data_IF_073946673665
#
_entry.id   IF_073946673665
#
_cell.length_a   1.000
_cell.length_b   1.000
_cell.length_c   1.000
_cell.angle_alpha   90.00
_cell.angle_beta   90.00
_cell.angle_gamma   90.00
#
_symmetry.space_group_name_H-M   'P 1'
#
loop_
_entity.id
_entity.type
_entity.pdbx_description
1 polymer ?
#
# COMPACT_ATOMS: atom_id res chain seq x y z
N UNK A 1 35.75 -12.29 58.57
CA UNK A 1 34.16 -11.92 58.64
C UNK A 1 34.21 -10.96 57.51
N UNK A 2 34.80 -10.24 57.47
CA UNK A 2 34.30 -8.64 56.43
C UNK A 2 35.10 -9.01 55.10
N UNK A 3 36.46 -9.71 55.16
CA UNK A 3 36.40 -9.94 53.62
C UNK A 3 35.64 -10.63 52.65
N UNK A 4 34.99 -11.61 53.59
CA UNK A 4 34.91 -12.72 52.81
C UNK A 4 32.94 -11.64 52.05
N UNK A 5 32.90 -10.91 52.89
CA UNK A 5 31.46 -9.49 52.62
C UNK A 5 31.85 -8.72 51.00
N UNK A 6 33.16 -8.50 51.69
CA UNK A 6 33.52 -7.77 50.37
C UNK A 6 33.85 -8.01 48.75
N UNK A 7 34.04 -9.54 49.53
CA UNK A 7 34.88 -10.42 47.72
C UNK A 7 33.52 -10.22 47.15
N UNK A 8 32.04 -10.99 47.90
CA UNK A 8 30.95 -11.17 47.36
C UNK A 8 30.14 -9.49 46.59
N UNK A 9 30.49 -8.76 47.34
CA UNK A 9 29.84 -7.67 46.86
C UNK A 9 30.51 -6.92 45.44
N UNK A 10 32.14 -7.18 45.61
CA UNK A 10 32.61 -6.94 44.23
C UNK A 10 31.85 -7.86 43.21
N UNK A 11 32.01 -9.17 43.59
CA UNK A 11 32.12 -9.89 42.44
C UNK A 11 30.20 -9.99 42.15
N UNK A 12 29.58 -9.52 42.66
CA UNK A 12 28.05 -9.23 42.05
C UNK A 12 28.35 -7.83 41.05
N UNK A 13 29.16 -6.77 41.68
CA UNK A 13 29.27 -5.28 40.32
C UNK A 13 29.35 -5.91 39.62
N UNK A 14 30.83 -6.74 39.52
CA UNK A 14 31.36 -6.95 38.19
C UNK A 14 30.56 -8.13 37.40
N UNK A 15 29.57 -9.03 38.23
CA UNK A 15 28.65 -9.55 37.26
C UNK A 15 27.58 -8.96 36.60
N UNK A 16 26.99 -7.72 37.48
CA UNK A 16 26.12 -6.82 36.57
C UNK A 16 26.72 -5.89 35.73
N UNK A 17 27.85 -5.57 35.73
CA UNK A 17 28.69 -4.95 34.71
C UNK A 17 28.36 -5.74 33.43
N UNK A 18 28.99 -6.45 33.91
CA UNK A 18 29.33 -7.75 32.56
C UNK A 18 27.72 -8.32 31.93
N UNK A 19 26.98 -8.18 32.56
CA UNK A 19 25.50 -8.51 32.26
C UNK A 19 24.87 -7.25 30.99
N UNK A 20 25.06 -5.92 31.46
CA UNK A 20 25.03 -5.05 30.81
C UNK A 20 25.44 -4.92 28.97
N UNK A 21 26.81 -5.43 29.71
CA UNK A 21 27.96 -5.49 27.75
C UNK A 21 27.46 -6.28 27.10
N UNK A 22 26.61 -7.28 27.26
CA UNK A 22 26.00 -8.11 26.45
C UNK A 22 24.74 -7.68 26.16
N UNK A 23 25.15 -6.73 24.90
CA UNK A 23 24.31 -6.25 23.99
C UNK A 23 23.47 -7.35 23.59
N UNK A 24 21.72 -7.60 23.74
CA UNK A 24 21.10 -8.56 23.05
C UNK A 24 21.62 -8.15 21.39
N UNK A 25 21.85 -9.58 20.77
CA UNK A 25 21.91 -9.54 19.75
C UNK A 25 20.60 -9.74 18.95
N UNK A 26 19.86 -8.79 18.42
CA UNK A 26 19.05 -7.73 17.63
C UNK A 26 19.05 -8.46 16.47
N UNK A 27 18.42 -9.73 16.50
CA UNK A 27 18.58 -10.30 15.03
C UNK A 27 18.45 -9.22 14.00
N UNK A 28 19.07 -8.70 13.55
CA UNK A 28 18.98 -7.86 12.58
C UNK A 28 18.45 -8.96 11.45
N UNK A 29 17.42 -8.82 11.16
CA UNK A 29 16.75 -9.24 9.90
C UNK A 29 17.44 -8.97 8.54
N UNK A 30 18.14 -9.84 8.00
CA UNK A 30 18.84 -9.51 7.10
C UNK A 30 17.88 -9.85 5.87
N UNK A 31 16.98 -8.70 5.25
CA UNK A 31 15.95 -8.94 4.44
C UNK A 31 17.43 -9.36 3.27
N UNK A 32 17.39 -9.87 2.32
CA UNK A 32 18.28 -10.46 1.45
C UNK A 32 17.37 -9.81 0.38
N UNK A 33 17.44 -8.78 -0.12
CA UNK A 33 16.73 -7.81 -0.97
C UNK A 33 18.02 -8.46 -2.66
N UNK A 34 17.52 -9.77 -2.38
CA UNK A 34 17.44 -10.46 -3.79
C UNK A 34 17.20 -9.39 -5.04
N UNK A 35 17.84 -8.91 -5.73
CA UNK A 35 17.39 -8.29 -7.05
C UNK A 35 16.52 -9.02 -7.57
N UNK A 36 15.23 -9.67 -7.32
CA UNK A 36 14.40 -10.65 -8.71
C UNK A 36 13.12 -8.80 -9.39
N UNK A 37 14.02 -9.58 -10.53
CA UNK A 37 13.91 -8.98 -11.92
C UNK A 37 12.34 -9.32 -12.11
N UNK A 38 11.67 -8.84 -11.29
CA UNK A 38 10.03 -9.38 -11.72
C UNK A 38 9.65 -9.09 -13.22
N UNK A 39 8.82 -10.25 -13.64
CA UNK A 39 8.33 -10.18 -14.94
C UNK A 39 7.31 -9.06 -15.10
N UNK A 40 6.77 -8.52 -16.41
CA UNK A 40 5.90 -7.31 -16.44
C UNK A 40 4.86 -7.84 -16.10
N UNK A 41 4.46 -8.97 -15.90
CA UNK A 41 2.83 -9.51 -15.01
C UNK A 41 3.08 -9.90 -13.43
N UNK A 42 4.05 -10.05 -13.44
CA UNK A 42 4.24 -10.00 -12.12
C UNK A 42 4.70 -8.16 -11.05
N UNK A 43 5.58 -7.35 -11.73
CA UNK A 43 5.01 -6.12 -11.60
C UNK A 43 3.94 -5.74 -11.52
N UNK A 44 3.12 -6.04 -12.45
CA UNK A 44 1.45 -5.35 -12.28
C UNK A 44 0.51 -5.79 -10.93
N UNK A 45 0.94 -7.57 -10.68
CA UNK A 45 0.82 -7.99 -9.58
C UNK A 45 1.10 -7.27 -8.50
N UNK A 46 2.13 -7.09 -8.07
CA UNK A 46 2.79 -6.10 -7.61
C UNK A 46 2.30 -4.78 -6.71
N UNK A 47 1.41 -3.82 -8.28
CA UNK A 47 0.71 -2.62 -7.97
C UNK A 47 -0.25 -2.83 -7.06
N UNK A 48 -0.91 -3.87 -7.03
CA UNK A 48 -2.24 -4.44 -6.12
C UNK A 48 -2.60 -4.91 -5.22
N UNK A 49 -0.91 -5.95 -4.74
CA UNK A 49 -0.77 -6.10 -3.66
C UNK A 49 -0.12 -5.74 -2.19
N UNK A 50 -1.34 -6.01 -1.22
CA UNK A 50 -0.94 -5.26 0.08
C UNK A 50 0.11 -6.45 1.02
N UNK A 51 0.73 -5.86 1.75
CA UNK A 51 1.60 -7.33 2.32
C UNK A 51 1.25 -8.07 3.57
N UNK A 52 -0.29 -6.72 4.25
CA UNK A 52 -1.24 -7.75 5.22
C UNK A 52 -2.29 -7.14 5.13
N UNK A 53 -3.61 -7.48 5.67
CA UNK A 53 -4.87 -7.22 5.83
C UNK A 53 -4.46 -6.18 6.62
N UNK A 54 -3.68 -5.76 7.20
CA UNK A 54 -3.57 -4.36 8.70
C UNK A 54 -3.12 -2.96 7.31
N UNK A 55 -2.50 -3.29 6.36
CA UNK A 55 -1.91 -2.58 5.50
C UNK A 55 -2.90 -2.25 4.76
N UNK A 56 -4.10 -3.02 3.78
CA UNK A 56 -5.20 -2.40 3.53
C UNK A 56 -6.01 -1.94 4.54
N UNK A 57 -6.34 -2.25 5.67
CA UNK A 57 -7.21 -1.34 6.34
C UNK A 57 -6.23 -0.09 6.67
N UNK A 58 -4.80 0.18 6.69
CA UNK A 58 -4.33 1.86 6.90
C UNK A 58 -4.78 2.38 5.42
N UNK A 59 -4.51 1.78 4.26
CA UNK A 59 -4.76 2.26 3.15
C UNK A 59 -6.15 2.86 3.21
N UNK A 60 -7.21 2.71 3.42
CA UNK A 60 -9.04 2.50 3.60
C UNK A 60 -8.77 4.06 4.20
N UNK A 61 -8.06 4.08 5.76
CA UNK A 61 -8.48 4.89 6.61
C UNK A 61 -7.70 6.09 6.22
N UNK A 62 -6.19 5.91 5.03
CA UNK A 62 -5.48 7.53 4.67
C UNK A 62 -6.53 8.01 3.70
N UNK A 63 -7.73 7.96 3.15
CA UNK A 63 -9.04 8.35 2.08
C UNK A 63 -9.59 9.62 2.80
N UNK A 64 -9.46 10.87 2.17
CA UNK A 64 -10.00 11.70 2.42
C UNK A 64 -11.80 11.27 2.31
N UNK A 65 -12.51 12.55 2.77
CA UNK A 65 -14.24 12.31 2.78
C UNK A 65 -14.34 12.33 1.48
N UNK A 66 -13.85 12.93 0.51
CA UNK A 66 -14.04 13.04 -1.34
C UNK A 66 -13.52 12.02 -1.95
N UNK A 67 -12.40 11.10 -1.68
CA UNK A 67 -11.45 9.69 -1.97
C UNK A 67 -12.35 8.84 -2.16
N UNK A 68 -12.97 9.00 -0.39
CA UNK A 68 -13.90 7.58 -0.04
C UNK A 68 -15.48 7.85 -1.02
N UNK A 69 -16.12 9.01 -1.16
CA UNK A 69 -17.23 9.30 -2.02
C UNK A 69 -16.42 8.38 -3.33
N UNK A 70 -15.62 8.74 -4.18
CA UNK A 70 -15.27 8.98 -5.38
C UNK A 70 -14.76 6.61 -5.61
N UNK A 71 -14.38 6.59 -4.40
CA UNK A 71 -14.53 5.51 -3.79
C UNK A 71 -15.43 4.09 -4.34
N UNK A 72 -16.81 4.77 -3.51
CA UNK A 72 -17.81 4.06 -3.77
C UNK A 72 -18.68 4.58 -4.61
N UNK A 73 -18.68 5.59 -5.60
CA UNK A 73 -18.69 5.54 -7.11
C UNK A 73 -18.13 4.62 -7.75
N UNK A 74 -17.01 4.38 -7.90
CA UNK A 74 -16.54 3.32 -8.86
C UNK A 74 -16.75 2.00 -8.08
N UNK A 75 -16.79 1.74 -6.82
CA UNK A 75 -17.54 0.26 -6.68
C UNK A 75 -18.94 0.21 -7.41
N UNK A 76 -20.00 0.88 -7.08
CA UNK A 76 -21.17 1.44 -7.94
C UNK A 76 -20.99 0.89 -9.74
N UNK A 77 -19.97 1.52 -10.19
CA UNK A 77 -20.18 1.74 -11.35
C UNK A 77 -19.69 0.01 -11.94
N UNK A 78 -18.51 -0.34 -11.65
CA UNK A 78 -18.01 -1.79 -11.49
C UNK A 78 -18.20 -3.02 -10.91
N UNK A 79 -19.16 -3.17 -10.22
CA UNK A 79 -20.09 -4.39 -9.46
C UNK A 79 -19.11 -5.81 -10.03
N UNK A 80 -19.21 -5.84 -10.91
CA UNK A 80 -18.51 -7.06 -11.37
C UNK A 80 -17.03 -7.15 -11.19
N UNK A 81 -16.24 -6.14 -10.75
CA UNK A 81 -14.94 -6.46 -10.73
C UNK A 81 -14.19 -5.85 -9.25
N UNK A 82 -12.96 -6.46 -8.79
CA UNK A 82 -12.71 -6.31 -7.49
C UNK A 82 -11.88 -4.26 -7.76
N UNK A 83 -12.70 -3.89 -6.77
CA UNK A 83 -11.89 -2.15 -6.49
C UNK A 83 -10.56 -2.52 -5.24
N UNK A 84 -9.21 -2.10 -5.41
CA UNK A 84 -8.34 -1.88 -4.66
C UNK A 84 -7.77 -0.81 -4.79
N UNK A 85 -7.44 -0.39 -3.16
CA UNK A 85 -6.97 1.13 -2.85
C UNK A 85 -5.71 1.03 -2.53
N UNK A 86 -4.67 1.39 -3.46
CA UNK A 86 -3.40 1.02 -3.21
C UNK A 86 -2.76 2.79 -3.34
N UNK A 87 -1.57 3.34 -2.43
CA UNK A 87 -0.95 4.54 -2.45
C UNK A 87 -1.89 5.25 -2.97
N UNK A 88 -3.19 5.69 -2.42
CA UNK A 88 -4.26 6.74 -2.90
C UNK A 88 -4.47 6.86 -4.48
N UNK A 89 -4.47 5.30 -4.89
CA UNK A 89 -4.88 4.97 -6.53
C UNK A 89 -5.59 4.06 -6.34
N UNK A 90 -6.75 3.88 -6.88
CA UNK A 90 -8.22 3.38 -7.06
C UNK A 90 -7.81 2.47 -8.48
N UNK A 91 -6.91 0.67 -8.00
CA UNK A 91 -7.15 -0.17 -9.18
C UNK A 91 -8.62 -0.66 -9.26
N UNK A 92 -9.04 -0.39 -10.26
CA UNK A 92 -9.84 -1.72 -11.08
C UNK A 92 -9.27 -3.38 -11.68
N UNK A 93 -9.10 -4.07 -11.13
CA UNK A 93 -8.81 -5.51 -11.39
C UNK A 93 -9.52 -6.75 -11.63
N UNK A 94 -9.50 -7.76 -12.42
CA UNK A 94 -9.93 -8.66 -12.83
C UNK A 94 -10.08 -9.19 -11.54
N UNK A 95 -11.10 -10.15 -11.93
CA UNK A 95 -11.48 -11.82 -10.63
C UNK A 95 -9.31 -12.43 -10.29
N UNK A 96 -8.58 -12.71 -11.36
CA UNK A 96 -7.33 -13.04 -10.94
C UNK A 96 -6.74 -11.95 -10.41
N UNK A 97 -7.17 -10.78 -10.21
CA UNK A 97 -6.59 -9.68 -9.82
C UNK A 97 -5.65 -8.86 -10.14
N UNK A 98 -5.67 -9.22 -11.55
CA UNK A 98 -4.99 -8.29 -12.74
C UNK A 98 -5.09 -6.64 -13.02
N UNK A 99 -4.33 -5.45 -12.13
CA UNK A 99 -4.97 -4.45 -12.84
C UNK A 99 -5.05 -4.07 -14.11
N UNK A 100 -6.92 -3.84 -14.48
CA UNK A 100 -7.14 -3.55 -15.92
C UNK A 100 -7.02 -1.43 -16.24
N UNK A 101 -7.54 -0.89 -15.05
CA UNK A 101 -7.16 0.50 -15.30
C UNK A 101 -6.95 0.72 -13.90
N UNK A 102 -6.68 2.30 -13.42
CA UNK A 102 -6.16 2.72 -12.66
C UNK A 102 -7.41 4.06 -12.71
N UNK A 103 -7.65 4.69 -11.44
CA UNK A 103 -8.18 5.79 -11.15
C UNK A 103 -7.34 6.66 -10.24
N UNK A 104 -7.05 7.75 -10.32
CA UNK A 104 -6.60 9.04 -9.30
C UNK A 104 -7.44 10.09 -9.24
N UNK A 105 -8.02 10.39 -7.80
CA UNK A 105 -8.44 11.65 -7.68
C UNK A 105 -7.76 12.79 -7.33
N UNK A 106 -7.96 14.13 -7.39
CA UNK A 106 -7.40 14.85 -6.70
C UNK A 106 -8.23 15.97 -5.99
N UNK A 107 -8.22 16.61 -5.02
CA UNK A 107 -8.92 17.60 -4.51
C UNK A 107 -8.30 18.96 -5.42
N UNK A 108 -9.63 19.74 -5.41
CA UNK A 108 -9.78 20.47 -6.56
C UNK A 108 -10.74 21.79 -7.04
N UNK A 109 -11.01 22.76 -7.21
CA UNK A 109 -11.98 24.20 -7.21
C UNK A 109 -12.20 23.99 -8.64
N UNK A 110 -11.05 23.35 -9.98
CA UNK A 110 -11.37 23.58 -11.03
C UNK A 110 -11.49 21.52 -11.37
N UNK A 111 -13.02 21.90 -12.24
CA UNK A 111 -13.26 20.15 -12.74
C UNK A 111 -12.01 19.82 -13.98
N UNK A 112 -11.24 18.70 -13.43
CA UNK A 112 -9.97 17.95 -14.39
C UNK A 112 -10.87 16.72 -14.56
N UNK A 113 -10.92 16.26 -15.63
CA UNK A 113 -10.59 14.61 -16.26
C UNK A 113 -9.05 14.50 -17.50
N UNK A 114 -8.33 13.68 -17.11
CA UNK A 114 -7.33 13.37 -18.19
C UNK A 114 -7.14 11.78 -18.38
N UNK A 115 -7.29 11.48 -19.30
CA UNK A 115 -6.65 9.66 -19.29
C UNK A 115 -4.94 10.21 -19.75
N UNK A 116 -4.47 8.94 -19.28
CA UNK A 116 -3.06 8.54 -19.66
C UNK A 116 -2.75 7.09 -19.83
N UNK A 117 -1.62 6.29 -19.52
CA UNK A 117 -1.69 5.31 -19.73
C UNK A 117 -0.32 5.22 -18.85
N UNK A 118 -0.37 4.01 -17.71
CA UNK A 118 0.80 3.79 -17.30
C UNK A 118 1.11 1.70 -17.04
N UNK A 119 2.48 1.71 -17.93
CA UNK A 119 2.45 0.64 -18.56
C UNK A 119 1.30 -0.45 -18.95
N UNK A 120 1.19 0.05 -19.90
CA UNK A 120 -0.41 -0.17 -20.80
C UNK A 120 -1.91 -0.45 -20.13
N UNK A 121 -1.52 0.14 -18.81
CA UNK A 121 -2.90 0.42 -17.89
C UNK A 121 -3.80 1.85 -18.51
N UNK A 122 -4.67 1.71 -18.92
CA UNK A 122 -5.32 3.03 -18.61
C UNK A 122 -5.26 4.13 -17.72
N UNK A 123 -4.93 5.30 -17.07
CA UNK A 123 -5.08 5.70 -15.74
C UNK A 123 -6.09 7.04 -16.09
N UNK A 124 -6.88 7.13 -15.19
CA UNK A 124 -8.31 8.02 -15.85
C UNK A 124 -7.76 9.25 -13.82
N UNK A 125 -7.30 10.57 -14.18
CA UNK A 125 -7.08 11.25 -13.54
C UNK A 125 -8.29 12.33 -12.99
N UNK A 126 -9.15 12.19 -11.91
CA UNK A 126 -10.23 13.69 -11.69
C UNK A 126 -9.50 14.22 -10.48
N UNK A 127 -9.85 15.23 -10.66
CA UNK A 127 -9.88 16.36 -9.94
C UNK A 127 -11.12 17.23 -9.67
N UNK A 128 -11.62 17.59 -8.43
CA UNK A 128 -12.85 17.95 -7.96
C UNK A 128 -14.46 17.62 -8.62
N UNK A 129 -14.31 16.61 -9.69
CA UNK A 129 -15.61 15.68 -9.98
C UNK A 129 -15.61 14.84 -9.73
N UNK A 130 -16.77 14.32 -8.92
CA UNK A 130 -17.25 13.45 -8.79
C UNK A 130 -18.60 13.77 -9.79
N UNK A 131 -18.65 12.66 -10.76
CA UNK A 131 -19.58 12.09 -11.54
C UNK A 131 -19.91 10.69 -12.08
N UNK A 132 -20.68 9.73 -11.58
CA UNK A 132 -21.10 8.93 -11.95
C UNK A 132 -21.28 8.35 -13.96
N UNK A 133 -21.93 9.61 -14.37
CA UNK A 133 -21.71 9.56 -15.56
C UNK A 133 -20.44 9.15 -16.41
N UNK A 134 -19.43 10.22 -16.09
CA UNK A 134 -18.39 10.15 -16.58
C UNK A 134 -17.28 8.97 -16.13
N UNK A 135 -17.68 8.15 -15.17
CA UNK A 135 -17.40 6.97 -15.01
C UNK A 135 -17.46 5.73 -15.78
N UNK A 136 -18.74 6.02 -16.07
CA UNK A 136 -19.53 4.96 -16.80
C UNK A 136 -18.89 5.44 -18.38
N UNK A 137 -18.71 6.30 -18.75
CA UNK A 137 -17.93 6.91 -20.40
C UNK A 137 -16.46 6.16 -20.33
N UNK A 138 -15.62 6.24 -19.08
CA UNK A 138 -14.56 5.81 -18.94
C UNK A 138 -14.56 4.20 -18.80
N UNK A 139 -15.87 3.72 -18.42
CA UNK A 139 -15.98 2.57 -18.10
C UNK A 139 -15.99 1.42 -19.58
N UNK A 140 -17.34 2.57 -20.58
CA UNK A 140 -17.16 1.95 -21.75
C UNK A 140 -15.92 1.58 -22.53
N UNK A 141 -14.76 3.17 -22.45
CA UNK A 141 -14.04 3.25 -23.24
C UNK A 141 -12.84 1.82 -22.42
N UNK A 142 -12.93 1.03 -21.90
CA UNK A 142 -12.24 0.15 -21.67
C UNK A 142 -12.60 -1.33 -21.89
N UNK A 143 -14.32 -1.20 -21.58
CA UNK A 143 -14.83 -2.13 -22.77
C UNK A 143 -14.45 -2.86 -24.56
N UNK A 144 -14.10 -0.90 -24.49
CA UNK A 144 -14.15 -1.13 -26.71
C UNK A 144 -12.51 -0.94 -26.98
N UNK A 145 -11.43 -1.61 -26.11
CA UNK A 145 -10.21 -1.30 -26.19
C UNK A 145 -9.73 -2.97 -25.59
N UNK A 146 -10.92 -3.58 -25.49
CA UNK A 146 -10.37 -5.03 -25.20
C UNK A 146 -10.82 -5.78 -26.47
#
# INVERSE_FOLDING_TARGET
>A
MAIGLFCLILGFIVGYLWRDSRAEKTQALTQKSRNVYLSYNERQREKIRYQNDADRIRQLNLLSPNESRFMRLLQHQFENHKLIVKDRRFYIADQDSYPIAIFEYRDGTKELRVKDAEDGIPVFLYKAILSSEAIAEDKLSLSNAA
#
